data_IF_307241305327
#
_entry.id   IF_307241305327
#
_cell.length_a   1.000
_cell.length_b   1.000
_cell.length_c   1.000
_cell.angle_alpha   90.00
_cell.angle_beta   90.00
_cell.angle_gamma   90.00
#
_symmetry.space_group_name_H-M   'P 1'
#
loop_
_entity.id
_entity.type
_entity.pdbx_description
1 polymer ?
#
# COMPACT_ATOMS: atom_id res chain seq x y z
N UNK A 1 2.88 12.88 -5.26
CA UNK A 1 2.01 14.19 -5.37
C UNK A 1 1.35 14.51 -4.73
N UNK A 2 0.76 15.06 -3.86
CA UNK A 2 -0.23 15.49 -3.11
C UNK A 2 -1.79 15.42 -3.90
N UNK A 3 -2.79 15.39 -3.26
CA UNK A 3 -4.22 15.71 -4.57
C UNK A 3 -4.30 16.88 -4.02
N UNK A 4 -4.29 18.06 -5.52
CA UNK A 4 -4.99 19.17 -5.42
C UNK A 4 -6.41 18.76 -5.58
N UNK A 5 -7.47 19.54 -4.77
CA UNK A 5 -9.22 19.31 -4.51
C UNK A 5 -9.81 19.53 -5.66
N UNK A 6 -9.39 20.55 -6.59
CA UNK A 6 -9.91 20.62 -7.22
C UNK A 6 -9.24 20.46 -8.87
N UNK A 7 -8.44 19.26 -8.62
CA UNK A 7 -8.31 18.53 -10.13
C UNK A 7 -9.20 17.29 -9.84
N UNK A 8 -10.02 16.99 -11.71
CA UNK A 8 -10.28 15.60 -11.73
C UNK A 8 -9.74 14.76 -11.46
N UNK A 9 -10.09 13.16 -10.25
CA UNK A 9 -9.39 12.49 -10.16
C UNK A 9 -8.80 12.05 -11.80
N UNK A 10 -7.67 12.09 -12.13
CA UNK A 10 -7.13 11.40 -12.71
C UNK A 10 -6.76 10.06 -12.44
N UNK A 11 -7.37 8.91 -13.58
CA UNK A 11 -7.26 7.55 -13.86
C UNK A 11 -6.14 7.07 -13.14
N UNK A 12 -5.50 7.05 -12.40
CA UNK A 12 -4.13 6.64 -11.57
C UNK A 12 -3.82 5.32 -11.73
N UNK A 13 -3.77 4.36 -12.67
CA UNK A 13 -3.02 3.05 -12.56
C UNK A 13 -2.23 2.92 -11.73
N UNK A 14 -2.43 2.04 -10.44
CA UNK A 14 -1.49 1.95 -9.63
C UNK A 14 -0.73 0.18 -9.98
N UNK A 15 0.38 0.05 -10.15
CA UNK A 15 1.26 -0.64 -10.44
C UNK A 15 1.57 -1.62 -9.26
N UNK A 16 2.00 -2.68 -9.10
CA UNK A 16 2.78 -3.47 -8.03
C UNK A 16 3.72 -2.40 -7.60
N UNK A 17 4.44 -1.82 -8.51
CA UNK A 17 5.92 -1.21 -8.18
C UNK A 17 5.14 0.18 -7.38
N UNK A 18 4.26 0.82 -7.58
CA UNK A 18 3.69 2.09 -6.95
C UNK A 18 3.46 1.99 -5.40
N UNK A 19 3.26 0.81 -4.77
CA UNK A 19 3.42 0.56 -3.56
C UNK A 19 4.40 0.13 -2.81
N UNK A 20 4.66 0.35 -1.55
CA UNK A 20 5.83 -0.05 -1.29
C UNK A 20 5.66 0.02 0.29
N UNK A 21 6.37 -0.81 1.15
CA UNK A 21 6.67 -0.97 2.39
C UNK A 21 6.89 0.02 3.09
N UNK A 22 7.64 0.87 2.74
CA UNK A 22 7.85 2.77 3.30
C UNK A 22 6.90 3.53 2.84
N UNK A 23 6.51 4.54 3.81
CA UNK A 23 5.87 5.29 3.66
C UNK A 23 5.93 6.56 4.44
N UNK A 24 5.72 7.36 3.71
CA UNK A 24 6.11 8.84 4.20
C UNK A 24 4.76 9.82 4.96
N UNK A 25 4.56 10.24 5.90
CA UNK A 25 3.83 10.49 6.21
C UNK A 25 3.72 12.45 6.47
N UNK A 26 3.45 13.06 5.84
CA UNK A 26 3.28 14.40 5.78
C UNK A 26 2.26 15.37 6.57
N UNK A 27 2.37 16.73 7.12
CA UNK A 27 1.72 17.29 8.08
C UNK A 27 1.38 16.53 9.21
N UNK A 28 2.44 16.62 9.98
CA UNK A 28 2.63 15.93 11.42
C UNK A 28 2.60 17.07 12.20
N UNK A 29 1.74 17.67 12.65
CA UNK A 29 2.70 18.91 13.57
C UNK A 29 3.47 18.43 14.76
N UNK A 30 4.47 19.93 14.68
CA UNK A 30 5.74 19.52 15.29
C UNK A 30 5.79 19.71 17.10
N UNK A 31 4.44 19.38 17.40
CA UNK A 31 4.30 19.48 19.02
C UNK A 31 5.30 18.10 19.68
N UNK A 32 5.79 17.72 18.96
CA UNK A 32 6.81 15.84 19.75
C UNK A 32 5.85 15.21 19.84
N UNK A 33 4.90 14.91 18.87
CA UNK A 33 3.99 13.91 18.85
C UNK A 33 4.50 12.68 18.35
N UNK A 34 5.69 12.63 18.02
CA UNK A 34 6.61 11.13 17.85
C UNK A 34 6.17 9.89 18.24
N UNK A 35 5.76 9.74 19.52
CA UNK A 35 5.57 8.78 20.51
C UNK A 35 4.14 8.13 19.92
N UNK A 36 3.13 9.52 19.65
CA UNK A 36 1.80 8.90 19.31
C UNK A 36 1.50 8.53 18.40
N UNK A 37 2.46 8.99 16.80
CA UNK A 37 2.71 8.55 15.90
C UNK A 37 3.06 7.17 16.11
N UNK A 38 4.04 7.03 16.85
CA UNK A 38 4.69 5.40 16.74
C UNK A 38 3.41 4.49 17.18
N UNK A 39 2.55 4.72 17.85
CA UNK A 39 1.40 4.01 18.42
C UNK A 39 0.62 3.92 17.22
N UNK A 40 0.39 4.77 16.39
CA UNK A 40 -0.36 4.30 15.25
C UNK A 40 0.35 3.61 13.88
N UNK A 41 1.03 3.81 13.88
CA UNK A 41 2.25 3.49 12.94
C UNK A 41 3.19 1.90 13.07
N UNK A 42 3.30 1.98 14.77
CA UNK A 42 4.88 1.51 15.20
C UNK A 42 5.98 2.05 14.69
N UNK A 43 6.90 1.59 14.37
CA UNK A 43 8.23 2.11 14.02
C UNK A 43 8.80 3.15 13.30
N UNK A 44 8.42 4.41 13.87
CA UNK A 44 8.59 5.69 12.95
C UNK A 44 10.03 6.78 13.31
N UNK A 45 10.49 6.60 11.99
CA UNK A 45 11.96 7.82 12.18
C UNK A 45 11.85 8.75 11.30
N UNK A 46 12.19 9.96 12.66
CA UNK A 46 11.78 11.45 11.65
C UNK A 46 12.82 11.34 11.19
N UNK A 47 12.03 12.33 9.21
CA UNK A 47 13.21 12.64 8.53
C UNK A 47 13.30 14.35 8.76
N UNK A 48 14.84 14.25 7.90
CA UNK A 48 15.69 15.54 8.23
C UNK A 48 15.29 16.57 8.04
N UNK A 49 15.24 17.36 8.70
CA UNK A 49 14.60 18.67 8.94
C UNK A 49 14.49 19.55 7.36
N UNK A 50 15.23 19.36 6.54
CA UNK A 50 15.37 19.68 4.54
C UNK A 50 14.01 19.80 4.08
N UNK A 51 13.08 18.61 4.57
CA UNK A 51 12.31 18.59 3.65
C UNK A 51 11.20 18.97 4.85
N UNK A 52 11.39 19.51 5.85
CA UNK A 52 10.26 20.05 6.81
C UNK A 52 9.84 21.64 6.85
N UNK A 53 8.39 21.72 6.27
CA UNK A 53 7.86 22.89 6.54
C UNK A 53 7.57 23.56 7.74
N UNK A 54 7.50 25.06 7.81
CA UNK A 54 7.68 25.63 9.36
C UNK A 54 6.18 25.17 10.24
N UNK A 55 6.65 24.40 11.25
CA UNK A 55 5.26 23.56 12.14
C UNK A 55 4.99 22.20 12.26
N UNK A 56 5.51 21.82 10.81
CA UNK A 56 5.29 20.44 10.09
C UNK A 56 6.44 19.66 10.24
N UNK A 57 6.32 18.33 10.69
CA UNK A 57 7.28 16.89 10.61
C UNK A 57 7.11 16.56 9.77
N UNK A 58 8.00 16.11 8.90
CA UNK A 58 7.95 14.81 7.99
C UNK A 58 8.16 13.41 8.56
N UNK A 59 7.33 12.12 9.29
CA UNK A 59 7.82 11.33 9.26
C UNK A 59 8.02 9.83 8.24
N UNK A 60 8.90 9.29 8.44
CA UNK A 60 9.36 7.90 7.59
C UNK A 60 8.84 6.75 8.69
N UNK A 61 8.20 5.78 7.97
CA UNK A 61 7.74 4.30 8.60
C UNK A 61 8.03 2.96 7.52
N UNK A 62 8.70 2.24 8.29
CA UNK A 62 8.75 1.31 7.05
C UNK A 62 8.52 0.16 8.21
N UNK A 63 7.47 -0.30 7.58
CA UNK A 63 6.52 -2.11 7.41
C UNK A 63 7.42 -3.35 7.36
N UNK A 64 7.85 -4.26 8.06
CA UNK A 64 7.35 -5.15 7.52
C UNK A 64 6.85 -5.99 6.20
N UNK A 65 5.73 -5.61 5.75
CA UNK A 65 5.08 -6.34 4.89
C UNK A 65 4.36 -5.28 4.39
N UNK A 66 4.46 -5.56 2.81
CA UNK A 66 3.45 -4.52 1.48
C UNK A 66 2.23 -4.25 2.30
N UNK A 67 1.45 -5.49 2.70
CA UNK A 67 0.32 -5.50 3.07
C UNK A 67 -0.04 -4.66 4.34
N UNK A 68 0.64 -4.62 5.24
CA UNK A 68 0.50 -3.87 6.23
C UNK A 68 0.57 -2.47 6.31
N UNK A 69 1.33 -2.01 5.52
CA UNK A 69 1.83 -0.48 4.91
C UNK A 69 0.83 -0.15 4.09
N UNK A 70 -0.11 -0.89 3.34
CA UNK A 70 -1.24 -0.48 2.71
C UNK A 70 -2.66 -0.77 3.81
N UNK A 71 -2.83 -1.09 4.55
CA UNK A 71 -3.51 -0.96 5.44
C UNK A 71 -3.62 0.33 6.08
N UNK A 72 -2.25 0.21 6.66
CA UNK A 72 -1.97 1.79 7.30
C UNK A 72 -2.37 3.30 6.50
N UNK A 73 -1.66 3.10 5.07
CA UNK A 73 -2.36 4.00 4.13
C UNK A 73 -3.62 4.83 4.11
N UNK A 74 -4.23 2.97 3.85
CA UNK A 74 -5.85 3.48 3.11
C UNK A 74 -6.66 3.74 4.58
N UNK A 75 -6.19 3.17 6.26
CA UNK A 75 -6.76 3.52 7.33
C UNK A 75 -6.25 5.35 7.48
N UNK A 76 -5.27 5.81 7.67
CA UNK A 76 -4.81 6.55 7.86
C UNK A 76 -4.31 8.14 6.84
N UNK A 77 -4.41 7.74 5.63
CA UNK A 77 -4.17 8.68 4.82
C UNK A 77 -5.57 9.70 4.83
N UNK A 78 -5.82 10.77 4.81
CA UNK A 78 -6.57 11.87 5.76
C UNK A 78 -7.33 11.91 6.63
N UNK A 79 -6.99 11.08 7.16
CA UNK A 79 -6.89 10.95 8.79
C UNK A 79 -6.35 12.25 9.65
N UNK A 80 -7.55 12.89 10.53
CA UNK A 80 -7.30 14.04 11.37
C UNK A 80 -6.63 13.15 12.62
N UNK A 81 -5.27 13.80 12.75
CA UNK A 81 -4.80 13.59 13.72
C UNK A 81 -3.83 15.10 14.09
N UNK A 82 -4.59 14.96 15.47
CA UNK A 82 -4.09 16.38 16.06
C UNK A 82 -4.29 17.61 15.69
N UNK A 83 -5.76 17.87 14.92
CA UNK A 83 -6.17 18.85 14.47
C UNK A 83 -5.92 18.96 12.84
N UNK A 84 -5.15 18.07 12.44
CA UNK A 84 -4.24 17.98 10.96
C UNK A 84 -4.55 16.89 10.86
N UNK A 85 -4.62 17.10 9.05
CA UNK A 85 -5.40 15.97 8.33
C UNK A 85 -3.99 15.20 7.89
N UNK A 86 -3.25 14.03 8.18
CA UNK A 86 -1.85 13.53 7.69
C UNK A 86 -2.12 12.99 6.31
N UNK A 87 -1.08 13.32 5.69
CA UNK A 87 -0.86 13.19 3.99
C UNK A 87 0.08 11.69 4.20
N UNK A 88 -0.01 10.85 3.45
CA UNK A 88 0.63 9.28 3.52
C UNK A 88 0.57 8.97 1.81
N UNK A 89 1.82 9.21 1.57
CA UNK A 89 2.54 8.87 0.76
C UNK A 89 3.85 7.34 0.46
N UNK A 90 3.09 6.88 -0.90
CA UNK A 90 4.36 5.56 -1.10
C UNK A 90 5.70 6.37 -1.28
N UNK A 91 6.44 5.73 -0.70
CA UNK A 91 7.69 6.38 -1.31
C UNK A 91 9.09 5.05 -1.62
N UNK A 92 8.83 4.13 -2.75
CA UNK A 92 9.42 3.09 -3.43
C UNK A 92 10.38 3.29 -4.14
N UNK A 93 11.37 4.73 -4.08
CA UNK A 93 12.43 4.94 -4.13
C UNK A 93 13.10 4.47 -3.25
N UNK A 94 12.99 4.60 -1.71
CA UNK A 94 13.78 3.76 -0.45
C UNK A 94 13.54 2.20 -0.94
N UNK A 95 13.28 1.47 -1.52
CA UNK A 95 13.05 0.20 -1.72
C UNK A 95 14.30 -0.30 -1.96
N UNK A 96 14.98 -1.32 -1.28
CA UNK A 96 16.05 -2.81 -1.83
C UNK A 96 15.50 -2.99 -2.71
N UNK A 97 16.34 -3.26 -3.73
CA UNK A 97 16.52 -4.26 -5.10
C UNK A 97 15.36 -5.88 -4.38
N UNK A 98 16.39 -5.76 -3.20
CA UNK A 98 15.55 -7.73 -2.64
C UNK A 98 13.81 -7.36 -2.06
N UNK A 99 13.60 -6.21 -1.63
CA UNK A 99 12.43 -5.91 -1.31
C UNK A 99 11.90 -5.97 -2.78
N UNK A 100 11.94 -5.52 -3.49
CA UNK A 100 11.12 -5.88 -5.00
C UNK A 100 11.49 -7.06 -5.70
N UNK A 101 12.14 -7.41 -5.86
CA UNK A 101 12.35 -8.93 -5.63
C UNK A 101 11.07 -9.81 -4.96
N UNK A 102 11.32 -9.89 -3.61
CA UNK A 102 10.23 -10.39 -2.89
C UNK A 102 8.79 -10.51 -3.05
N UNK A 103 8.60 -8.63 -3.59
CA UNK A 103 7.38 -8.11 -3.50
C UNK A 103 6.83 -8.77 -4.92
N UNK A 104 7.44 -9.25 -5.97
CA UNK A 104 7.01 -9.65 -7.39
C UNK A 104 6.98 -11.28 -7.19
N UNK A 105 7.56 -12.31 -6.60
CA UNK A 105 7.68 -13.45 -5.96
C UNK A 105 5.86 -13.54 -5.32
N UNK A 106 5.77 -12.78 -4.48
CA UNK A 106 4.97 -12.49 -3.69
C UNK A 106 3.21 -12.37 -4.64
N UNK A 107 3.54 -11.98 -5.35
CA UNK A 107 2.55 -11.58 -6.71
C UNK A 107 2.11 -12.70 -7.69
N UNK A 108 3.30 -12.99 -8.03
CA UNK A 108 3.40 -14.16 -9.02
C UNK A 108 2.82 -15.71 -8.01
N UNK A 109 2.61 -15.83 -6.68
CA UNK A 109 2.60 -17.10 -5.86
C UNK A 109 0.83 -16.70 -5.74
N UNK A 110 0.46 -15.43 -5.21
CA UNK A 110 -1.03 -14.82 -5.46
C UNK A 110 -1.71 -14.96 -6.75
N UNK A 111 -1.02 -14.74 -7.87
CA UNK A 111 -1.80 -15.01 -9.52
C UNK A 111 -1.71 -16.85 -9.42
N UNK A 112 -0.64 -17.05 -9.53
CA UNK A 112 -0.96 -18.63 -9.78
C UNK A 112 -1.92 -19.16 -8.87
N UNK A 113 -2.02 -19.17 -7.59
CA UNK A 113 -3.28 -19.47 -6.39
C UNK A 113 -4.31 -19.04 -6.86
N UNK A 114 -4.95 -18.38 -7.78
CA UNK A 114 -6.44 -17.71 -8.66
C UNK A 114 -6.67 -18.58 -9.89
N UNK A 115 -5.27 -19.00 -10.07
CA UNK A 115 -5.12 -19.77 -11.39
C UNK A 115 -5.75 -21.14 -11.44
N UNK A 116 -5.25 -21.54 -10.25
CA UNK A 116 -5.08 -23.10 -9.90
C UNK A 116 -6.19 -22.84 -9.01
N UNK A 117 -7.05 -22.09 -8.84
CA UNK A 117 -8.66 -21.78 -8.19
C UNK A 117 -9.60 -21.35 -8.94
N UNK A 118 -8.92 -21.34 -10.08
CA UNK A 118 -10.63 -21.34 -11.58
C UNK A 118 -11.12 -22.48 -11.69
N UNK A 119 -11.85 -22.88 -11.23
CA UNK A 119 -12.87 -24.26 -10.96
C UNK A 119 -12.31 -24.98 -12.45
N UNK A 120 -12.35 -26.31 -12.15
CA UNK A 120 -12.67 -27.44 -12.68
C UNK A 120 -13.67 -27.81 -12.70
N UNK A 121 -14.79 -26.85 -13.02
CA UNK A 121 -16.38 -27.09 -13.66
C UNK A 121 -16.17 -26.41 -14.80
N UNK A 122 -15.29 -26.23 -15.72
CA UNK A 122 -15.38 -26.55 -17.01
C UNK A 122 -14.97 -27.83 -17.76
N UNK A 123 -13.92 -28.26 -16.92
CA UNK A 123 -14.09 -29.67 -17.29
C UNK A 123 -15.09 -30.85 -16.65
N UNK A 124 -15.76 -30.52 -15.78
CA UNK A 124 -16.86 -31.61 -15.32
C UNK A 124 -18.40 -31.25 -16.48
N UNK A 125 -18.28 -30.32 -16.22
CA UNK A 125 -19.33 -29.58 -17.24
C UNK A 125 -19.09 -30.39 -18.62
N UNK A 126 -17.86 -30.38 -19.26
CA UNK A 126 -17.60 -30.71 -20.39
C UNK A 126 -17.51 -32.58 -20.78
N UNK A 127 -16.98 -33.43 -19.66
CA UNK A 127 -17.37 -34.87 -19.77
C UNK A 127 -18.64 -34.90 -19.27
N UNK A 128 -19.53 -34.62 -18.69
CA UNK A 128 -20.86 -34.65 -18.14
C UNK A 128 -22.31 -34.73 -19.35
N UNK A 129 -21.79 -33.55 -20.46
CA UNK A 129 -22.32 -33.14 -21.92
C UNK A 129 -21.55 -34.12 -22.72
N UNK A 130 -20.67 -35.08 -22.81
CA UNK A 130 -20.24 -36.04 -23.45
C UNK A 130 -20.92 -37.61 -23.34
N UNK A 131 -21.11 -37.61 -22.11
CA UNK A 131 -22.14 -38.91 -21.80
C UNK A 131 -23.56 -38.81 -21.90
N UNK A 132 -23.98 -37.62 -22.06
CA UNK A 132 -25.08 -37.10 -22.38
C UNK A 132 -25.70 -37.37 -24.24
N UNK A 133 -24.50 -37.22 -25.02
CA UNK A 133 -24.61 -37.18 -26.55
C UNK A 133 -24.63 -38.49 -27.12
N UNK A 134 -24.20 -39.65 -25.94
CA UNK A 134 -23.82 -41.15 -26.82
C UNK A 134 -25.27 -41.96 -26.86
N UNK A 135 -26.53 -41.72 -26.05
CA UNK A 135 -27.89 -41.68 -26.46
C UNK A 135 -28.61 -41.79 -27.78
#
# INVERSE_FOLDING_TARGET
>A
MPRDRDEPAAVRVYTVCDESRYLIVRNVPSLGCGDDLASLFGTCTPMDAEDSEPYTDVFFVKFSQVNNARFAKRKLDESVFLGNRLQVTYAPQFESPQDTKEKLEVRRKEVLGRIKCVPTLYFLVSTALQEYLVF
#
